data_IF_547062141382
#
_entry.id   IF_547062141382
#
_cell.length_a   1.000
_cell.length_b   1.000
_cell.length_c   1.000
_cell.angle_alpha   90.00
_cell.angle_beta   90.00
_cell.angle_gamma   90.00
#
_symmetry.space_group_name_H-M   'P 1'
#
loop_
_entity.id
_entity.type
_entity.pdbx_description
1 polymer ?
#
# COMPACT_ATOMS: atom_id res chain seq x y z
N UNK A 1 21.53 6.56 11.60
CA UNK A 1 20.62 7.79 12.45
C UNK A 1 19.67 7.36 13.20
N UNK A 2 19.72 7.35 14.18
CA UNK A 2 18.55 6.73 15.13
C UNK A 2 17.74 7.70 15.58
N UNK A 3 16.53 6.88 16.57
CA UNK A 3 15.58 7.97 17.36
C UNK A 3 14.89 7.16 18.21
N UNK A 4 14.62 7.98 19.08
CA UNK A 4 13.98 7.19 20.45
C UNK A 4 12.35 8.09 20.56
N UNK A 5 11.37 7.43 21.25
CA UNK A 5 10.18 8.17 21.31
C UNK A 5 9.63 7.16 22.38
N UNK A 6 9.40 7.97 23.43
CA UNK A 6 8.50 7.37 24.61
C UNK A 6 6.79 6.68 24.44
N UNK A 7 6.85 6.05 24.64
CA UNK A 7 5.32 5.49 24.56
C UNK A 7 4.75 4.70 25.58
N UNK A 8 3.51 4.79 25.93
CA UNK A 8 2.91 3.65 27.40
C UNK A 8 3.12 2.11 27.08
N UNK A 9 2.05 1.12 27.33
CA UNK A 9 2.04 0.16 27.02
C UNK A 9 2.67 -0.12 25.64
N UNK A 10 3.33 -1.35 24.93
CA UNK A 10 4.19 -1.38 23.83
C UNK A 10 2.69 -1.62 22.68
N UNK A 11 3.08 -0.38 21.92
CA UNK A 11 2.46 -0.85 20.28
C UNK A 11 3.29 -0.86 19.76
N UNK A 12 3.41 -2.39 18.80
CA UNK A 12 3.85 -2.92 17.61
C UNK A 12 3.61 -2.10 16.68
N UNK A 13 2.37 -1.98 16.22
CA UNK A 13 1.97 -0.90 15.40
C UNK A 13 2.73 0.22 15.01
N UNK A 14 2.28 1.01 16.28
CA UNK A 14 2.73 2.76 16.15
C UNK A 14 4.76 2.53 16.12
N UNK A 15 5.14 1.68 16.77
CA UNK A 15 6.46 1.23 16.90
C UNK A 15 7.12 1.28 15.50
N UNK A 16 6.83 -0.13 14.69
CA UNK A 16 7.16 -0.47 13.26
C UNK A 16 6.96 1.29 12.59
N UNK A 17 5.83 1.81 12.57
CA UNK A 17 5.18 2.79 11.63
C UNK A 17 6.18 3.95 12.14
N UNK A 18 6.91 4.27 13.12
CA UNK A 18 7.53 5.32 13.44
C UNK A 18 8.76 5.02 13.02
N UNK A 19 9.35 3.62 13.13
CA UNK A 19 10.91 3.11 12.74
C UNK A 19 10.66 3.36 11.14
N UNK A 20 9.66 2.75 10.42
CA UNK A 20 9.90 3.40 9.29
C UNK A 20 9.84 4.78 8.51
N UNK A 21 8.59 5.12 9.46
CA UNK A 21 8.71 6.67 8.52
C UNK A 21 10.26 8.00 8.81
N UNK A 22 11.00 7.34 9.91
CA UNK A 22 12.48 8.13 10.14
C UNK A 22 13.40 7.52 9.31
N UNK A 23 13.08 6.40 8.38
CA UNK A 23 13.74 5.94 7.33
C UNK A 23 12.90 6.38 6.30
N UNK A 24 12.37 7.21 5.79
CA UNK A 24 11.66 7.58 4.61
C UNK A 24 11.91 9.87 4.79
N UNK A 25 12.59 9.55 3.90
CA UNK A 25 12.72 11.10 3.96
C UNK A 25 11.57 12.04 3.39
N UNK A 26 11.59 13.23 3.63
CA UNK A 26 10.43 13.84 2.59
C UNK A 26 11.65 14.52 1.23
N UNK A 27 10.27 13.76 0.02
CA UNK A 27 10.59 14.24 -1.02
C UNK A 27 10.52 15.42 -1.64
N UNK A 28 10.81 16.37 -1.76
CA UNK A 28 10.20 17.77 -2.39
C UNK A 28 11.46 18.57 -3.70
N UNK A 29 10.52 18.30 -4.84
CA UNK A 29 10.54 19.02 -6.03
C UNK A 29 10.06 20.61 -6.33
N UNK A 30 10.72 21.51 -7.19
CA UNK A 30 9.67 21.89 -8.03
C UNK A 30 8.62 21.59 -9.08
N UNK A 31 8.03 22.20 -8.87
CA UNK A 31 7.21 22.38 -10.03
C UNK A 31 7.55 23.20 -11.51
N UNK A 32 8.41 22.12 -11.95
CA UNK A 32 8.66 22.99 -13.62
C UNK A 32 7.83 23.87 -14.44
N UNK A 33 6.60 23.10 -14.43
CA UNK A 33 5.33 23.36 -15.67
C UNK A 33 4.06 23.18 -14.89
N UNK A 34 3.39 24.77 -15.34
CA UNK A 34 1.49 25.00 -14.94
C UNK A 34 1.40 24.94 -15.93
N UNK A 35 0.20 25.03 -16.94
CA UNK A 35 -1.35 25.29 -16.69
C UNK A 35 -2.23 24.00 -17.34
N UNK A 36 -2.13 22.56 -17.25
CA UNK A 36 -2.71 21.67 -17.84
C UNK A 36 -2.26 20.51 -17.30
N UNK A 37 -2.08 20.08 -16.28
CA UNK A 37 -1.70 18.84 -15.69
C UNK A 37 -3.09 17.91 -15.45
N UNK A 38 -2.54 16.36 -15.67
CA UNK A 38 -3.88 16.05 -15.29
C UNK A 38 -4.13 15.55 -13.50
N UNK A 39 -3.22 15.73 -12.77
CA UNK A 39 -3.53 15.83 -11.38
C UNK A 39 -3.46 16.80 -11.00
N UNK A 40 -4.27 16.75 -9.38
CA UNK A 40 -5.06 17.74 -8.59
C UNK A 40 -3.53 18.46 -8.46
N UNK A 41 -3.60 20.14 -8.24
CA UNK A 41 -2.59 20.83 -8.19
C UNK A 41 -2.25 20.39 -6.33
N UNK A 42 -2.86 20.05 -5.32
CA UNK A 42 -2.69 20.11 -3.99
C UNK A 42 -2.64 19.15 -3.60
N UNK A 43 -3.33 17.68 -3.76
CA UNK A 43 -3.07 16.71 -3.14
C UNK A 43 -3.42 15.60 -4.17
N UNK A 44 -2.67 14.22 -4.04
CA UNK A 44 -3.49 13.28 -4.98
C UNK A 44 -2.76 12.29 -4.28
N UNK A 45 -3.30 10.94 -4.20
CA UNK A 45 -2.91 9.74 -3.79
C UNK A 45 -3.58 8.21 -4.61
N UNK A 46 -2.22 7.60 -4.95
CA UNK A 46 -2.21 6.71 -5.90
C UNK A 46 -2.99 5.29 -4.81
N UNK A 47 -2.89 4.97 -3.90
CA UNK A 47 -3.24 3.91 -3.09
C UNK A 47 -3.39 4.48 -1.60
N UNK A 48 -4.39 3.80 -1.64
CA UNK A 48 -4.83 4.38 0.15
C UNK A 48 -5.13 2.52 1.16
N UNK A 49 -4.56 2.97 2.22
CA UNK A 49 -5.10 1.39 2.81
C UNK A 49 -5.68 2.13 4.30
N UNK A 50 -6.95 1.49 4.58
CA UNK A 50 -8.02 2.19 5.42
C UNK A 50 -7.00 1.59 7.20
N UNK A 51 -6.76 0.44 6.88
CA UNK A 51 -6.20 -0.02 8.77
C UNK A 51 -4.58 0.28 8.27
N UNK A 52 -4.49 0.82 9.79
CA UNK A 52 -2.97 1.49 9.74
C UNK A 52 -2.23 0.15 10.63
N UNK A 53 -2.64 -0.97 10.94
CA UNK A 53 -2.14 -2.50 11.28
C UNK A 53 -1.45 -2.92 10.06
N UNK A 54 -2.09 -2.81 8.39
CA UNK A 54 -1.71 -3.19 7.51
C UNK A 54 -0.74 -2.44 6.92
N UNK A 55 0.63 -2.20 6.95
CA UNK A 55 1.72 -1.36 6.29
C UNK A 55 1.15 -2.14 4.32
N UNK A 56 1.73 -0.59 4.00
CA UNK A 56 1.89 -0.65 2.48
C UNK A 56 3.62 -1.10 2.59
N UNK A 57 4.14 -1.67 2.10
CA UNK A 57 5.55 -2.72 2.44
C UNK A 57 6.40 -1.65 1.08
N UNK A 58 5.43 -2.61 -0.02
CA UNK A 58 6.15 -1.92 -1.27
C UNK A 58 5.05 -1.96 -2.24
N UNK A 59 5.26 -0.65 -3.45
CA UNK A 59 4.44 -0.42 -4.36
C UNK A 59 5.28 -0.04 -5.12
N UNK A 60 5.32 -0.93 -6.77
CA UNK A 60 5.99 -0.67 -8.41
C UNK A 60 5.04 -1.34 -9.10
N UNK A 61 5.42 -0.83 -10.38
CA UNK A 61 5.12 -1.54 -11.17
C UNK A 61 5.45 -3.14 -11.66
N UNK A 62 4.43 -4.02 -11.95
CA UNK A 62 4.70 -5.53 -12.25
C UNK A 62 5.87 -5.79 -13.31
N UNK A 63 6.62 -6.53 -12.68
CA UNK A 63 8.11 -7.23 -13.46
C UNK A 63 7.66 -6.98 -15.00
N UNK A 64 6.46 -7.65 -15.13
CA UNK A 64 6.87 -7.68 -16.58
C UNK A 64 6.47 -5.96 -17.81
N UNK A 65 6.07 -5.73 -16.45
CA UNK A 65 5.67 -3.54 -16.75
C UNK A 65 4.41 -3.44 -16.57
N UNK A 66 3.94 -1.95 -16.65
CA UNK A 66 2.82 -1.18 -15.70
C UNK A 66 1.80 -1.51 -16.46
N UNK A 67 1.44 -2.33 -17.81
CA UNK A 67 0.43 -2.89 -18.46
C UNK A 67 0.18 -4.23 -18.08
N UNK A 68 1.02 -4.98 -16.72
CA UNK A 68 0.51 -5.95 -16.44
C UNK A 68 0.22 -5.77 -15.18
N UNK A 69 -0.08 -4.34 -14.43
CA UNK A 69 -0.80 -3.87 -13.26
C UNK A 69 0.51 -3.51 -12.20
N UNK A 70 0.20 -3.01 -10.86
CA UNK A 70 0.93 -2.78 -9.75
C UNK A 70 0.52 -3.98 -8.56
N UNK A 71 2.05 -4.23 -8.29
CA UNK A 71 1.88 -4.91 -7.38
C UNK A 71 2.49 -4.07 -6.05
N UNK A 72 1.34 -4.26 -4.88
CA UNK A 72 1.31 -4.28 -3.72
C UNK A 72 1.46 -5.04 -2.95
N UNK A 73 2.16 -4.96 -2.13
CA UNK A 73 2.72 -5.73 -1.13
C UNK A 73 2.25 -5.27 0.44
N UNK A 74 1.80 -5.80 1.29
CA UNK A 74 0.76 -5.60 2.07
C UNK A 74 1.61 -6.05 3.58
N UNK A 75 1.92 -5.60 4.92
CA UNK A 75 2.30 -6.39 5.66
C UNK A 75 1.41 -6.35 7.07
N UNK A 76 0.70 -7.51 7.53
CA UNK A 76 0.04 -7.01 8.75
C UNK A 76 1.14 -6.98 9.77
N UNK A 77 1.77 -5.73 10.63
CA UNK A 77 2.59 -5.21 11.43
C UNK A 77 2.02 -6.00 12.88
N UNK A 78 0.23 -6.25 13.34
CA UNK A 78 0.11 -6.59 14.91
C UNK A 78 0.49 -7.96 14.92
N UNK A 79 -0.19 -8.35 16.19
CA UNK A 79 -0.29 -9.41 16.74
C UNK A 79 -1.34 -9.86 16.70
N UNK A 80 -2.45 -9.67 16.09
CA UNK A 80 -3.44 -10.22 16.26
C UNK A 80 -4.56 -10.01 14.05
N UNK A 81 -4.76 -10.92 13.90
CA UNK A 81 -5.45 -10.90 12.58
C UNK A 81 -5.72 -9.54 12.24
N UNK A 82 -6.04 -9.07 10.85
CA UNK A 82 -6.36 -7.73 10.30
C UNK A 82 -7.28 -7.93 9.23
N UNK A 83 -7.71 -6.95 8.73
CA UNK A 83 -8.31 -6.75 7.71
C UNK A 83 -8.19 -5.47 6.89
N UNK A 84 -7.66 -4.88 6.04
CA UNK A 84 -8.02 -3.71 5.22
C UNK A 84 -8.40 -3.63 4.00
N UNK A 85 -8.83 -2.33 3.57
CA UNK A 85 -9.21 -2.35 2.25
C UNK A 85 -8.49 -1.07 1.46
N UNK A 86 -7.79 -1.77 0.47
CA UNK A 86 -7.03 -1.34 -0.05
C UNK A 86 -7.95 -0.68 -1.60
N UNK A 87 -7.84 0.67 -2.09
CA UNK A 87 -8.19 1.68 -2.71
C UNK A 87 -6.89 2.27 -4.42
N UNK A 88 -7.06 2.32 -5.51
CA UNK A 88 -6.49 2.77 -6.40
C UNK A 88 -7.30 4.01 -6.87
N UNK A 89 -6.45 5.38 -7.33
CA UNK A 89 -6.84 5.99 -8.17
C UNK A 89 -7.02 5.86 -9.49
N UNK A 90 -6.79 5.69 -10.56
CA UNK A 90 -8.44 6.28 -10.43
C UNK A 90 -9.63 5.18 -10.21
N UNK A 91 -9.17 3.78 -9.90
CA UNK A 91 -10.12 2.39 -9.43
C UNK A 91 -9.46 1.51 -9.69
N UNK A 92 -9.88 0.16 -8.67
CA UNK A 92 -9.58 -1.13 -9.52
C UNK A 92 -10.17 -1.88 -10.33
N UNK A 93 -10.35 -2.31 -11.54
CA UNK A 93 -10.60 -3.27 -12.67
C UNK A 93 -10.80 -4.65 -11.73
N UNK A 94 -9.05 -5.15 -11.27
CA UNK A 94 -9.30 -6.12 -10.93
C UNK A 94 -7.81 -6.29 -9.93
N UNK A 95 -7.96 -7.65 -8.75
CA UNK A 95 -7.19 -7.80 -7.68
C UNK A 95 -6.82 -9.10 -8.10
N UNK A 96 -5.33 -9.55 -8.14
CA UNK A 96 -5.30 -11.14 -7.79
C UNK A 96 -4.00 -11.03 -6.61
N UNK A 97 -4.25 -11.97 -6.11
CA UNK A 97 -2.87 -12.91 -5.00
C UNK A 97 -1.91 -12.72 -5.78
N UNK A 98 -0.93 -12.65 -5.36
CA UNK A 98 0.34 -12.99 -6.45
C UNK A 98 1.64 -13.95 -4.96
N UNK A 99 2.60 -14.47 -5.56
CA UNK A 99 3.92 -14.86 -4.38
C UNK A 99 4.70 -13.89 -4.68
N UNK A 100 5.41 -14.04 -3.63
CA UNK A 100 6.34 -12.77 -3.57
C UNK A 100 7.34 -12.50 -4.95
N UNK A 101 7.67 -13.17 -6.02
CA UNK A 101 7.84 -13.33 -7.11
C UNK A 101 6.79 -12.98 -7.91
N UNK A 102 5.58 -12.65 -7.44
CA UNK A 102 4.91 -11.74 -8.85
C UNK A 102 3.54 -13.33 -9.54
N UNK A 103 4.18 -14.62 -9.34
CA UNK A 103 3.41 -15.50 -9.73
C UNK A 103 1.75 -15.36 -9.35
N UNK A 104 1.37 -15.40 -10.43
CA UNK A 104 -0.20 -15.32 -9.96
C UNK A 104 -1.01 -17.01 -9.59
N UNK A 105 -1.79 -16.30 -8.44
CA UNK A 105 -2.50 -17.08 -7.34
C UNK A 105 -3.88 -16.91 -7.74
N UNK A 106 -4.73 -17.16 -6.68
CA UNK A 106 -6.33 -16.60 -7.08
C UNK A 106 -6.58 -15.38 -7.44
N UNK A 107 -7.89 -14.85 -7.77
CA UNK A 107 -8.18 -13.33 -7.78
C UNK A 107 -9.18 -13.42 -6.64
N UNK A 108 -8.59 -12.50 -6.66
CA UNK A 108 -9.40 -11.35 -5.52
C UNK A 108 -10.29 -10.57 -5.51
N UNK A 109 -12.05 -11.23 -5.23
CA UNK A 109 -13.31 -10.42 -5.54
C UNK A 109 -13.01 -8.73 -5.16
N UNK A 110 -13.06 -7.71 -5.61
CA UNK A 110 -13.15 -6.58 -5.31
C UNK A 110 -14.82 -6.10 -4.27
N UNK A 111 -14.69 -5.36 -3.44
CA UNK A 111 -16.10 -4.54 -3.63
C UNK A 111 -17.08 -3.99 -4.03
N UNK A 112 -17.77 -3.88 -4.03
CA UNK A 112 -18.71 -2.91 -4.60
C UNK A 112 -18.56 -1.69 -5.34
N UNK A 113 -17.67 -0.77 -4.57
CA UNK A 113 -17.17 0.15 -4.56
C UNK A 113 -15.56 0.06 -5.10
N UNK A 114 -15.14 -1.00 -5.85
CA UNK A 114 -14.37 -1.47 -6.50
C UNK A 114 -12.86 -1.07 -5.69
N UNK A 115 -13.23 -1.91 -4.28
CA UNK A 115 -11.84 -1.73 -3.45
C UNK A 115 -11.46 -2.96 -3.24
N UNK A 116 -10.20 -3.53 -2.83
CA UNK A 116 -9.51 -4.68 -2.68
C UNK A 116 -9.56 -4.87 -0.74
N UNK A 117 -10.60 -6.27 -0.49
CA UNK A 117 -10.48 -6.15 0.90
C UNK A 117 -9.31 -7.64 1.40
N UNK A 118 -8.93 -6.98 1.84
CA UNK A 118 -6.96 -7.24 2.44
C UNK A 118 -7.31 -7.78 3.59
N UNK A 119 -7.26 -9.70 3.81
CA UNK A 119 -7.20 -10.21 4.77
C UNK A 119 -5.96 -11.10 5.42
N UNK A 120 -5.68 -10.62 6.61
CA UNK A 120 -3.93 -11.14 6.89
C UNK A 120 -4.37 -12.01 8.50
N UNK A 121 -3.18 -13.11 8.43
CA UNK A 121 -3.24 -13.32 10.36
C UNK A 121 -2.46 -12.55 10.66
N UNK A 122 -2.05 -12.73 12.38
CA UNK A 122 -0.95 -12.12 12.63
C UNK A 122 0.58 -12.03 12.05
N UNK A 123 0.85 -10.99 11.64
CA UNK A 123 2.68 -10.52 11.41
C UNK A 123 2.46 -11.15 9.42
N UNK A 124 1.59 -11.62 8.82
CA UNK A 124 1.41 -11.85 7.42
C UNK A 124 1.73 -11.21 6.45
N UNK A 125 2.47 -11.03 5.78
CA UNK A 125 2.67 -10.15 4.42
C UNK A 125 1.94 -10.87 3.20
N UNK A 126 1.02 -10.52 2.43
CA UNK A 126 0.68 -10.30 1.14
C UNK A 126 1.29 -9.44 -0.06
N UNK A 127 1.09 -10.23 -0.95
CA UNK A 127 1.71 -9.35 -2.63
C UNK A 127 0.21 -9.69 -3.21
N UNK A 128 -0.42 -8.52 -4.06
CA UNK A 128 -1.16 -8.19 -4.89
C UNK A 128 -0.64 -7.62 -6.34
N UNK A 129 -1.05 -8.36 -7.12
CA UNK A 129 -1.32 -7.25 -8.71
C UNK A 129 -2.35 -6.86 -9.07
N UNK A 130 -2.62 -5.46 -9.07
CA UNK A 130 -3.68 -4.67 -9.01
C UNK A 130 -3.85 -4.04 -10.09
N UNK A 131 -4.80 -4.36 -11.27
CA UNK A 131 -5.22 -3.90 -12.66
C UNK A 131 -6.22 -2.37 -12.56
N UNK A 132 -5.58 -1.16 -12.63
CA UNK A 132 -6.42 -0.06 -12.75
C UNK A 132 -7.15 -0.13 -14.06
N UNK A 133 -8.84 0.35 -14.52
CA UNK A 133 -9.64 0.55 -15.64
C UNK A 133 -8.84 0.99 -16.58
#
# INVERSE_FOLDING_TARGET
RFALRAHGAYDQVAAMRFALEHQNPLVAAPVITKSAGVYPETHYSLITVDNPSALLWAVKPAEEGIDHGIIARLWNVSDSPATALVTLAPGLASARRTTHVETDLEPVPLTEQAALPATFTKQQMRTYRLLTP
#
